data_IF_787123693231
#
_entry.id   IF_787123693231
#
_cell.length_a   1.000
_cell.length_b   1.000
_cell.length_c   1.000
_cell.angle_alpha   90.00
_cell.angle_beta   90.00
_cell.angle_gamma   90.00
#
_symmetry.space_group_name_H-M   'P 1'
#
loop_
_entity.id
_entity.type
_entity.pdbx_description
1 polymer ?
#
# COMPACT_ATOMS: atom_id res chain seq x y z
N UNK A 1 70.49 49.67 9.16
CA UNK A 1 70.83 48.21 8.94
C UNK A 1 69.42 48.21 10.21
N UNK A 2 68.29 47.70 8.73
CA UNK A 2 66.57 47.87 9.36
C UNK A 2 66.27 47.19 10.66
N UNK A 3 65.29 47.42 11.71
CA UNK A 3 64.78 46.74 12.57
C UNK A 3 63.62 46.36 11.92
N UNK A 4 63.32 44.80 12.23
CA UNK A 4 61.94 43.65 11.78
C UNK A 4 61.42 43.86 13.02
N UNK A 5 59.62 44.33 13.33
CA UNK A 5 58.68 44.29 13.92
C UNK A 5 57.73 43.12 13.33
N UNK A 6 57.80 42.05 13.86
CA UNK A 6 56.41 41.07 13.59
C UNK A 6 55.52 41.64 14.30
N UNK A 7 54.44 41.94 13.32
CA UNK A 7 52.86 41.72 14.52
C UNK A 7 52.19 40.25 13.85
N UNK A 8 51.68 39.62 14.61
CA UNK A 8 51.02 38.82 14.86
C UNK A 8 49.20 38.98 14.98
N UNK A 9 48.63 39.13 14.02
CA UNK A 9 47.28 39.39 14.20
C UNK A 9 46.78 37.76 14.30
N UNK A 10 46.30 37.74 15.55
CA UNK A 10 45.40 36.44 15.80
C UNK A 10 43.89 36.92 15.48
N UNK A 11 43.43 35.62 14.24
CA UNK A 11 42.07 36.17 13.65
C UNK A 11 41.64 35.20 14.86
N UNK A 12 40.72 35.69 15.46
CA UNK A 12 39.32 34.76 16.59
C UNK A 12 38.43 34.59 15.53
N UNK A 13 37.65 33.37 15.31
CA UNK A 13 37.05 33.12 14.29
C UNK A 13 35.72 32.51 15.32
N UNK A 14 34.63 33.58 15.71
CA UNK A 14 33.83 33.25 16.59
C UNK A 14 32.48 32.55 15.37
N UNK A 15 32.52 31.25 16.04
CA UNK A 15 31.17 30.31 15.70
C UNK A 15 29.98 30.19 16.40
N UNK A 16 29.04 31.65 15.57
CA UNK A 16 27.85 31.98 16.28
C UNK A 16 27.31 30.28 16.11
N UNK A 17 26.75 29.58 16.79
CA UNK A 17 25.49 28.72 17.16
C UNK A 17 24.63 28.84 16.81
N UNK A 18 24.27 28.95 15.81
CA UNK A 18 22.77 29.19 15.19
C UNK A 18 22.29 27.95 15.26
N UNK A 19 21.52 28.33 16.69
CA UNK A 19 20.35 26.92 16.40
C UNK A 19 19.97 26.94 15.18
N UNK A 20 19.80 25.53 14.51
CA UNK A 20 19.61 25.29 13.15
C UNK A 20 17.77 24.71 13.94
N UNK A 21 16.82 25.99 13.65
CA UNK A 21 15.38 25.67 13.73
C UNK A 21 15.14 24.65 13.03
N UNK A 22 14.97 23.04 13.11
CA UNK A 22 14.27 22.15 12.14
C UNK A 22 12.80 22.76 11.82
N UNK A 23 12.52 22.76 10.45
CA UNK A 23 11.16 22.86 10.42
C UNK A 23 9.89 22.41 10.60
N UNK A 24 9.53 22.81 11.68
CA UNK A 24 8.19 22.02 12.46
C UNK A 24 7.37 21.29 11.35
N UNK A 25 7.54 20.20 11.65
CA UNK A 25 6.90 18.87 10.50
C UNK A 25 5.11 19.11 11.46
N UNK A 26 4.34 19.12 10.49
CA UNK A 26 3.06 19.59 11.08
C UNK A 26 2.81 18.60 10.01
N UNK A 27 2.22 17.18 10.83
CA UNK A 27 1.38 16.22 9.72
C UNK A 27 -0.27 16.48 9.75
N UNK A 28 -0.43 17.53 10.06
CA UNK A 28 -1.71 17.79 9.80
C UNK A 28 -2.79 16.96 10.67
N UNK A 29 -2.62 16.35 11.81
CA UNK A 29 -3.63 15.34 13.18
C UNK A 29 -3.74 16.51 13.63
N UNK A 30 -5.00 15.89 13.82
CA UNK A 30 -6.02 16.91 15.08
C UNK A 30 -5.92 16.50 16.19
N UNK A 31 -4.97 15.55 16.54
CA UNK A 31 -4.96 13.83 17.68
C UNK A 31 -6.20 13.79 18.55
N UNK A 32 -7.49 13.90 17.50
CA UNK A 32 -8.74 13.65 18.06
C UNK A 32 -9.10 12.06 18.54
N UNK A 33 -8.01 11.09 17.64
CA UNK A 33 -8.09 9.57 18.28
C UNK A 33 -7.34 9.32 19.04
N UNK A 34 -6.74 10.29 20.35
CA UNK A 34 -5.27 9.96 21.28
C UNK A 34 -4.77 9.18 20.68
N UNK A 35 -4.30 8.26 22.03
CA UNK A 35 -2.64 7.27 21.55
C UNK A 35 -2.96 5.95 20.72
N UNK A 36 -2.49 5.68 19.95
CA UNK A 36 -2.73 3.91 19.32
C UNK A 36 -1.29 3.24 19.84
N UNK A 37 -1.40 2.48 21.18
CA UNK A 37 -0.29 1.49 21.63
C UNK A 37 -1.29 0.18 21.93
N UNK A 38 -1.76 -0.36 20.79
CA UNK A 38 -2.37 -2.11 21.10
C UNK A 38 -1.39 -3.38 21.79
N UNK A 39 -1.98 -3.96 22.88
CA UNK A 39 -1.46 -5.08 23.88
C UNK A 39 -1.33 -6.47 22.55
N UNK A 40 -2.35 -6.42 22.15
CA UNK A 40 -2.44 -7.30 20.98
C UNK A 40 -2.88 -7.09 19.76
N UNK A 41 -2.73 -8.10 18.79
CA UNK A 41 -3.62 -8.20 17.16
C UNK A 41 -4.55 -7.09 17.12
N UNK A 42 -4.32 -6.45 16.32
CA UNK A 42 -6.44 -5.58 16.48
C UNK A 42 -6.43 -4.95 15.05
N UNK A 43 -7.72 -5.07 14.27
CA UNK A 43 -8.40 -4.44 13.39
C UNK A 43 -8.87 -3.29 13.82
N UNK A 44 -8.52 -2.06 13.17
CA UNK A 44 -9.11 -1.07 13.24
C UNK A 44 -10.00 -0.42 12.56
N UNK A 45 -11.27 0.09 12.65
CA UNK A 45 -12.21 0.31 11.54
C UNK A 45 -11.77 1.72 11.14
N UNK A 46 -11.80 1.22 9.51
CA UNK A 46 -11.34 2.57 9.07
C UNK A 46 -12.40 3.59 8.74
N UNK A 47 -12.16 5.05 9.20
CA UNK A 47 -12.84 6.08 9.38
C UNK A 47 -13.24 6.45 7.81
N UNK A 48 -14.21 6.92 7.65
CA UNK A 48 -15.42 7.08 6.06
C UNK A 48 -14.28 8.04 5.47
N UNK A 49 -13.17 8.80 5.85
CA UNK A 49 -12.33 9.39 5.13
C UNK A 49 -10.81 8.97 5.01
N UNK A 50 -10.75 7.69 5.39
CA UNK A 50 -9.63 6.63 5.69
C UNK A 50 -8.44 7.67 6.21
N UNK A 51 -8.83 8.33 7.07
CA UNK A 51 -7.61 9.38 8.13
C UNK A 51 -7.86 8.99 9.48
N UNK A 52 -6.64 8.50 10.16
CA UNK A 52 -7.12 8.75 12.00
C UNK A 52 -6.19 9.73 12.30
N UNK A 53 -6.37 10.58 13.16
CA UNK A 53 -6.09 11.74 13.91
C UNK A 53 -5.35 11.31 15.46
N UNK A 54 -3.84 10.58 15.22
CA UNK A 54 -3.51 10.04 16.54
C UNK A 54 -2.55 11.16 17.16
N UNK A 55 -2.11 11.28 18.07
CA UNK A 55 -1.36 11.91 19.20
C UNK A 55 0.00 11.62 18.96
N UNK A 56 -0.15 9.88 19.10
CA UNK A 56 1.43 9.13 19.40
C UNK A 56 0.78 7.89 18.66
N UNK A 57 1.48 7.26 18.17
CA UNK A 57 1.58 5.96 17.49
C UNK A 57 2.62 5.20 18.11
N UNK A 58 2.53 3.85 18.75
CA UNK A 58 3.99 2.84 19.27
C UNK A 58 2.64 1.49 18.87
N UNK A 59 3.32 0.71 18.04
CA UNK A 59 2.74 -0.62 17.63
C UNK A 59 3.97 -1.62 18.02
N UNK A 60 4.10 -2.65 18.96
CA UNK A 60 5.00 -2.75 19.60
C UNK A 60 5.55 -4.13 18.87
N UNK A 61 6.68 -4.87 19.17
CA UNK A 61 6.83 -6.29 18.50
C UNK A 61 6.15 -7.69 18.40
N UNK A 62 5.97 -8.52 17.74
CA UNK A 62 4.81 -9.52 17.51
C UNK A 62 3.30 -9.04 17.52
N UNK A 63 2.94 -7.47 17.85
CA UNK A 63 1.93 -7.23 17.30
C UNK A 63 1.64 -6.44 15.76
N UNK A 64 0.31 -6.90 15.30
CA UNK A 64 -0.28 -6.91 14.00
C UNK A 64 -1.27 -5.71 14.13
N UNK A 65 -1.63 -4.54 13.31
CA UNK A 65 -2.68 -3.72 13.19
C UNK A 65 -2.83 -4.25 11.52
N UNK A 66 -4.69 -4.70 11.84
CA UNK A 66 -4.77 -4.85 10.36
C UNK A 66 -6.16 -3.67 10.29
N UNK A 67 -7.14 -3.32 8.92
CA UNK A 67 -7.73 -2.25 8.79
C UNK A 67 -9.07 -2.91 8.44
N UNK A 68 -10.38 -2.57 8.54
CA UNK A 68 -11.67 -2.93 8.45
C UNK A 68 -11.58 -2.46 7.42
N UNK A 69 -11.85 -2.60 6.04
CA UNK A 69 -12.51 -1.74 4.81
C UNK A 69 -13.81 -1.14 5.31
N UNK A 70 -13.53 0.28 4.63
CA UNK A 70 -15.33 1.32 4.88
C UNK A 70 -15.14 0.86 3.42
N UNK A 71 -17.13 1.76 3.37
CA UNK A 71 -17.43 1.37 2.41
C UNK A 71 -16.91 2.37 0.70
N UNK A 72 -16.06 2.93 0.84
CA UNK A 72 -15.51 3.66 -0.33
C UNK A 72 -14.52 2.86 -0.84
N UNK A 73 -13.93 1.87 0.30
CA UNK A 73 -12.35 1.29 0.55
C UNK A 73 -11.13 2.37 0.12
N UNK A 74 -11.32 3.60 1.32
CA UNK A 74 -9.90 4.32 0.81
C UNK A 74 -8.63 3.52 1.55
N UNK A 75 -7.62 4.20 1.12
CA UNK A 75 -6.29 4.26 1.75
C UNK A 75 -6.47 4.80 3.00
N UNK A 76 -5.32 4.06 3.54
CA UNK A 76 -4.91 4.84 5.47
C UNK A 76 -4.49 5.31 5.36
N UNK A 77 -4.83 6.75 6.26
CA UNK A 77 -3.98 7.49 6.58
C UNK A 77 -3.81 7.49 8.04
N UNK A 78 -2.75 7.47 8.49
CA UNK A 78 -2.18 7.79 10.23
C UNK A 78 -1.44 9.22 10.03
N UNK A 79 -2.16 10.00 10.69
CA UNK A 79 -1.36 11.67 11.13
C UNK A 79 -1.35 11.69 12.85
N UNK A 80 -0.09 11.78 13.15
CA UNK A 80 0.05 11.94 14.49
C UNK A 80 0.70 13.44 14.93
N UNK A 81 0.35 13.69 16.06
CA UNK A 81 0.57 14.90 16.36
C UNK A 81 2.10 15.06 17.40
N UNK A 82 2.55 13.45 17.43
CA UNK A 82 4.15 13.55 18.06
C UNK A 82 4.79 11.90 17.46
N UNK A 83 5.50 10.97 18.33
CA UNK A 83 6.46 9.97 17.79
C UNK A 83 4.98 9.16 17.01
N UNK A 84 5.86 8.53 16.02
CA UNK A 84 5.88 7.11 15.54
C UNK A 84 6.69 6.26 15.55
N UNK A 85 6.14 5.06 16.62
CA UNK A 85 7.11 4.06 16.70
C UNK A 85 6.39 2.23 16.41
N UNK A 86 7.06 1.62 15.41
CA UNK A 86 6.38 0.37 14.76
C UNK A 86 7.59 0.04 14.73
N UNK A 87 7.47 -1.05 15.86
CA UNK A 87 8.13 -2.71 16.12
C UNK A 87 7.74 -3.56 15.83
N UNK A 88 6.26 -3.47 15.74
CA UNK A 88 5.34 -4.68 14.95
C UNK A 88 5.25 -4.63 13.75
N UNK A 89 4.07 -4.66 13.03
CA UNK A 89 3.51 -5.25 11.75
C UNK A 89 2.17 -4.19 11.76
N UNK A 90 2.30 -3.48 10.99
CA UNK A 90 1.07 -2.88 9.78
C UNK A 90 0.61 -3.18 8.49
N UNK A 91 -0.39 -4.06 8.03
CA UNK A 91 -1.23 -5.04 7.21
C UNK A 91 -2.33 -4.15 6.44
N UNK A 92 -2.25 -3.70 5.35
CA UNK A 92 -2.56 -3.29 4.42
C UNK A 92 -3.01 -4.45 3.40
N UNK A 93 -2.82 -5.55 3.49
CA UNK A 93 -2.41 -6.11 1.60
C UNK A 93 -4.06 -6.67 1.42
N UNK A 94 -3.56 -7.42 0.11
CA UNK A 94 -4.77 -7.56 -0.67
C UNK A 94 -4.53 -8.86 0.39
N UNK A 95 -6.40 -9.95 -0.25
CA UNK A 95 -6.36 -11.48 -0.09
C UNK A 95 -6.05 -12.22 -1.05
N UNK A 96 -5.39 -13.36 -0.97
CA UNK A 96 -6.04 -14.60 -2.23
C UNK A 96 -6.74 -14.93 -2.05
N UNK A 97 -7.10 -15.44 -3.22
CA UNK A 97 -8.59 -16.61 -3.39
C UNK A 97 -8.76 -17.48 -2.04
N UNK A 98 -9.80 -17.73 -1.71
CA UNK A 98 -10.04 -19.07 -0.90
C UNK A 98 -9.88 -20.50 -1.18
N UNK A 99 -9.56 -21.28 -1.07
CA UNK A 99 -9.77 -22.49 -2.14
C UNK A 99 -11.42 -22.90 -1.52
N UNK A 100 -12.30 -22.85 -0.67
CA UNK A 100 -13.39 -22.90 -0.70
C UNK A 100 -13.99 -22.24 -1.51
N UNK A 101 -14.24 -20.98 -2.47
CA UNK A 101 -14.72 -20.36 -3.49
C UNK A 101 -13.84 -20.66 -4.64
N UNK A 102 -13.34 -20.99 -5.02
CA UNK A 102 -12.67 -20.83 -6.35
C UNK A 102 -12.85 -19.96 -7.58
N UNK A 103 -14.08 -19.25 -7.28
CA UNK A 103 -14.16 -18.71 -8.54
C UNK A 103 -14.67 -17.01 -7.84
N UNK A 104 -14.45 -16.80 -6.61
CA UNK A 104 -14.68 -15.52 -5.71
C UNK A 104 -12.89 -14.54 -5.87
N UNK A 105 -13.46 -13.63 -6.42
CA UNK A 105 -12.15 -12.81 -6.30
C UNK A 105 -11.29 -12.79 -5.15
N UNK A 106 -9.68 -12.43 -4.99
CA UNK A 106 -9.65 -12.16 -3.80
C UNK A 106 -9.93 -10.37 -3.15
N UNK A 107 -9.92 -10.04 -2.11
CA UNK A 107 -10.76 -9.00 -2.10
C UNK A 107 -9.01 -7.98 -1.98
N UNK A 108 -9.69 -6.45 -2.65
CA UNK A 108 -7.88 -5.85 -2.55
C UNK A 108 -8.23 -5.34 -0.96
N UNK A 109 -7.16 -4.91 -0.41
CA UNK A 109 -6.63 -4.35 0.76
C UNK A 109 -7.42 -2.54 1.09
N UNK A 110 -6.83 -2.05 2.00
CA UNK A 110 -7.74 -0.27 2.00
C UNK A 110 -7.23 -0.17 0.70
N UNK A 111 -7.59 1.03 0.04
CA UNK A 111 -7.45 1.45 -1.43
C UNK A 111 -6.96 1.04 -2.37
N UNK A 112 -6.85 -0.53 -2.50
CA UNK A 112 -6.45 -1.13 -2.84
C UNK A 112 -8.10 -1.79 -4.06
N UNK A 113 -7.68 -2.62 -4.96
CA UNK A 113 -8.97 -3.12 -5.50
C UNK A 113 -9.01 -4.75 -5.27
N UNK A 114 -10.26 -4.90 -6.07
CA UNK A 114 -10.32 -6.79 -6.28
C UNK A 114 -9.73 -7.21 -6.81
N UNK A 115 -10.07 -8.89 -6.92
CA UNK A 115 -9.44 -9.28 -8.08
C UNK A 115 -10.39 -9.93 -8.82
N UNK A 116 -10.11 -10.25 -10.23
CA UNK A 116 -11.26 -11.12 -11.54
C UNK A 116 -11.84 -12.65 -11.13
N UNK A 117 -13.31 -12.24 -10.88
CA UNK A 117 -14.00 -13.67 -10.67
C UNK A 117 -13.31 -14.80 -11.59
N UNK A 118 -13.14 -16.07 -11.45
CA UNK A 118 -12.66 -16.97 -11.98
C UNK A 118 -13.55 -17.67 -12.93
N UNK A 119 -13.08 -18.29 -14.07
CA UNK A 119 -14.51 -18.38 -15.37
C UNK A 119 -15.13 -19.53 -14.55
N UNK A 120 -16.32 -19.72 -15.24
CA UNK A 120 -16.83 -20.65 -14.49
C UNK A 120 -16.86 -22.05 -15.66
N UNK A 121 -17.04 -23.38 -15.55
CA UNK A 121 -16.75 -24.49 -16.93
C UNK A 121 -17.02 -23.73 -18.66
N UNK A 122 -15.54 -24.05 -19.07
CA UNK A 122 -15.61 -23.46 -20.46
C UNK A 122 -15.55 -22.10 -20.42
N UNK A 123 -15.64 -21.34 -19.50
CA UNK A 123 -15.72 -19.59 -19.85
C UNK A 123 -14.34 -19.10 -19.44
N UNK A 124 -13.97 -17.97 -19.88
CA UNK A 124 -13.37 -17.40 -19.67
C UNK A 124 -13.13 -16.39 -18.39
N UNK A 125 -12.01 -16.48 -17.41
CA UNK A 125 -11.93 -15.92 -16.29
C UNK A 125 -12.54 -14.19 -16.55
N UNK A 126 -12.65 -13.89 -15.04
CA UNK A 126 -13.34 -11.99 -15.32
C UNK A 126 -11.75 -11.12 -14.58
N UNK A 127 -11.63 -9.83 -15.97
CA UNK A 127 -10.54 -9.20 -15.28
C UNK A 127 -10.51 -8.52 -13.77
N UNK A 128 -9.18 -8.20 -13.56
CA UNK A 128 -9.34 -7.88 -12.39
C UNK A 128 -9.80 -6.53 -11.86
N UNK A 129 -9.90 -5.84 -10.85
CA UNK A 129 -10.70 -4.19 -10.64
C UNK A 129 -9.49 -3.52 -10.64
N UNK A 130 -9.60 -2.04 -11.03
CA UNK A 130 -8.70 -1.02 -10.89
C UNK A 130 -7.76 -0.58 -12.04
N UNK A 131 -6.83 0.53 -12.56
CA UNK A 131 -6.25 1.23 -13.41
C UNK A 131 -5.62 -0.11 -14.06
N UNK A 132 -4.51 -0.51 -13.04
CA UNK A 132 -3.72 -1.91 -13.51
C UNK A 132 -4.55 -2.73 -13.78
N UNK A 133 -5.68 -2.97 -13.72
CA UNK A 133 -6.56 -4.66 -13.64
C UNK A 133 -5.69 -5.31 -14.56
N UNK A 134 -5.75 -6.78 -13.84
CA UNK A 134 -5.15 -7.92 -14.99
C UNK A 134 -5.99 -8.67 -15.58
N UNK A 135 -5.64 -8.89 -17.14
CA UNK A 135 -6.54 -9.70 -17.71
C UNK A 135 -6.86 -10.97 -17.33
N UNK A 136 -8.68 -11.43 -17.43
CA UNK A 136 -8.47 -12.89 -17.14
C UNK A 136 -8.30 -13.92 -18.08
N UNK A 137 -8.14 -15.37 -17.72
CA UNK A 137 -7.76 -15.91 -18.96
C UNK A 137 -8.43 -16.35 -19.89
N UNK A 138 -8.02 -16.43 -20.88
CA UNK A 138 -9.12 -16.51 -21.83
C UNK A 138 -9.55 -18.19 -22.20
N UNK A 139 -10.45 -17.85 -23.19
CA UNK A 139 -11.54 -19.02 -23.09
C UNK A 139 -10.36 -20.12 -23.77
N UNK A 140 -9.79 -21.45 -23.14
CA UNK A 140 -8.89 -22.38 -23.64
C UNK A 140 -9.40 -22.91 -22.32
N UNK A 141 -8.93 -24.22 -22.29
CA UNK A 141 -9.23 -24.78 -21.10
C UNK A 141 -8.37 -24.82 -20.00
N UNK A 142 -8.73 -23.93 -18.56
CA UNK A 142 -7.48 -24.27 -17.59
C UNK A 142 -6.56 -23.01 -18.09
N UNK A 143 -6.37 -21.85 -18.51
CA UNK A 143 -5.66 -21.42 -18.48
C UNK A 143 -4.87 -20.01 -17.52
N UNK A 144 -3.86 -19.25 -17.29
CA UNK A 144 -3.44 -18.19 -16.02
C UNK A 144 -3.69 -16.91 -16.82
N UNK A 145 -4.36 -16.38 -15.83
CA UNK A 145 -4.95 -14.87 -15.74
C UNK A 145 -3.48 -13.96 -16.08
N UNK A 146 -3.21 -13.08 -16.03
CA UNK A 146 -2.47 -11.55 -15.96
C UNK A 146 -2.67 -11.30 -13.90
N UNK A 147 -1.71 -10.82 -13.94
CA UNK A 147 -0.86 -9.77 -12.28
C UNK A 147 -1.96 -8.56 -12.76
N UNK A 148 -2.47 -7.79 -11.23
CA UNK A 148 -2.49 -6.28 -11.55
C UNK A 148 -1.40 -5.63 -11.44
N UNK A 149 -0.96 -4.41 -12.22
CA UNK A 149 -0.07 -3.83 -12.23
C UNK A 149 -0.20 -2.88 -10.87
N UNK A 150 1.17 -1.78 -10.36
CA UNK A 150 1.23 -0.86 -9.83
C UNK A 150 2.42 -0.02 -9.90
N UNK A 151 2.76 0.65 -10.18
CA UNK A 151 4.56 1.52 -10.58
C UNK A 151 4.86 0.81 -11.63
N UNK A 152 4.54 -0.39 -11.98
CA UNK A 152 5.20 -1.12 -13.18
C UNK A 152 4.17 -1.80 -14.12
N UNK A 153 3.54 -2.71 -14.94
CA UNK A 153 2.99 -3.99 -15.56
C UNK A 153 3.21 -5.03 -14.52
N UNK A 154 1.36 -5.33 -14.43
CA UNK A 154 1.13 -6.75 -13.93
C UNK A 154 2.08 -7.85 -14.86
N UNK A 155 2.41 -8.79 -14.18
CA UNK A 155 3.07 -10.21 -14.78
C UNK A 155 2.17 -10.78 -15.81
N UNK A 156 2.88 -10.93 -16.64
CA UNK A 156 1.81 -11.85 -17.75
C UNK A 156 2.85 -13.68 -18.13
N UNK A 157 1.84 -14.20 -18.34
CA UNK A 157 2.71 -15.99 -18.73
C UNK A 157 2.55 -15.86 -20.08
N UNK A 158 2.24 -14.98 -20.96
CA UNK A 158 2.40 -14.95 -22.19
C UNK A 158 1.10 -14.88 -22.98
N UNK A 159 1.54 -15.09 -24.55
CA UNK A 159 0.22 -14.38 -25.49
C UNK A 159 -0.72 -15.05 -25.12
N UNK A 160 -1.13 -16.25 -24.59
CA UNK A 160 -1.69 -17.27 -24.71
C UNK A 160 -2.46 -17.10 -23.75
N UNK A 161 -2.19 -16.14 -22.24
CA UNK A 161 -2.97 -15.99 -21.58
C UNK A 161 -3.63 -14.95 -20.98
N UNK A 162 -4.21 -14.74 -20.02
CA UNK A 162 -4.50 -13.14 -19.11
C UNK A 162 -3.46 -12.25 -19.63
N UNK A 163 -3.63 -10.97 -20.18
CA UNK A 163 -2.52 -9.94 -19.90
C UNK A 163 -2.24 -9.50 -18.66
N UNK A 164 -1.06 -9.01 -18.15
CA UNK A 164 -1.13 -7.99 -17.25
C UNK A 164 -1.17 -6.65 -17.44
N UNK A 165 -1.92 -6.39 -16.43
CA UNK A 165 -2.58 -4.96 -16.29
C UNK A 165 -1.24 -3.83 -16.35
N UNK A 166 -1.65 -2.89 -17.23
CA UNK A 166 -1.06 -1.43 -17.29
C UNK A 166 -0.37 -1.11 -15.59
N UNK A 167 1.07 -0.33 -16.01
CA UNK A 167 1.21 0.52 -15.19
C UNK A 167 0.82 1.53 -14.54
N UNK A 168 0.09 1.79 -13.51
CA UNK A 168 -0.48 3.06 -13.23
C UNK A 168 0.31 3.16 -11.55
N UNK A 169 -0.15 4.82 -11.08
CA UNK A 169 0.16 5.05 -9.98
C UNK A 169 1.26 6.07 -10.48
N UNK A 170 2.26 6.70 -9.61
CA UNK A 170 3.09 7.70 -9.27
C UNK A 170 3.66 7.97 -7.88
N UNK A 171 5.28 8.16 -8.59
CA UNK A 171 6.33 7.93 -7.24
C UNK A 171 6.18 9.01 -6.40
N UNK A 172 5.04 9.91 -6.49
CA UNK A 172 4.71 11.08 -5.77
C UNK A 172 3.63 10.62 -4.87
N UNK A 173 2.92 9.65 -5.11
CA UNK A 173 1.78 8.80 -4.22
C UNK A 173 0.44 9.95 -4.36
N UNK A 174 0.70 10.85 -5.16
CA UNK A 174 -0.42 12.25 -5.00
C UNK A 174 -1.60 11.47 -6.09
N UNK A 175 -2.31 11.29 -6.70
CA UNK A 175 -3.35 10.59 -4.82
C UNK A 175 -2.36 9.14 -4.60
N UNK A 176 -2.75 8.76 -3.13
CA UNK A 176 -2.21 7.85 -2.70
C UNK A 176 -3.49 6.95 -3.05
N UNK A 177 -3.01 5.47 -4.05
CA UNK A 177 -4.22 4.42 -4.40
C UNK A 177 -3.39 3.35 -4.15
N UNK A 178 -4.03 2.07 -4.23
CA UNK A 178 -3.26 0.63 -4.11
C UNK A 178 -3.23 0.21 -4.81
N UNK A 179 -2.68 -1.10 -5.21
CA UNK A 179 -2.87 -1.95 -6.18
C UNK A 179 -3.99 -2.33 -6.83
N UNK A 180 -3.82 -2.79 -8.06
CA UNK A 180 -5.39 -3.40 -8.79
C UNK A 180 -5.14 -4.63 -8.98
N UNK A 181 -6.21 -5.73 -8.68
CA UNK A 181 -6.35 -6.87 -9.11
C UNK A 181 -5.81 -7.26 -9.84
N UNK A 182 -5.28 -8.89 -9.81
CA UNK A 182 -4.94 -9.93 -10.86
C UNK A 182 -6.24 -10.30 -11.54
N UNK A 183 -6.61 -10.68 -12.66
CA UNK A 183 -7.44 -11.49 -13.71
C UNK A 183 -7.72 -12.65 -12.92
N UNK A 184 -9.05 -13.67 -12.97
CA UNK A 184 -9.37 -14.89 -12.60
C UNK A 184 -8.96 -15.84 -13.89
N UNK A 185 -8.24 -17.15 -13.39
CA UNK A 185 -8.04 -18.09 -14.35
C UNK A 185 -9.43 -18.37 -14.87
N UNK A 186 -9.47 -19.02 -16.34
CA UNK A 186 -10.54 -19.98 -17.29
C UNK A 186 -11.14 -20.98 -16.36
N UNK A 187 -12.15 -21.55 -16.53
CA UNK A 187 -12.60 -22.55 -16.01
C UNK A 187 -11.86 -23.86 -17.44
N UNK A 188 -11.85 -24.77 -16.83
CA UNK A 188 -11.50 -26.25 -17.41
C UNK A 188 -12.79 -26.41 -18.35
N UNK A 189 -13.31 -27.51 -19.25
CA UNK A 189 -14.41 -28.41 -19.21
C UNK A 189 -15.24 -28.80 -18.35
N UNK A 190 -14.74 -29.14 -17.42
CA UNK A 190 -15.44 -29.68 -15.78
C UNK A 190 -15.03 -29.43 -14.57
N UNK A 191 -13.92 -27.97 -14.37
CA UNK A 191 -13.91 -27.25 -13.63
C UNK A 191 -13.89 -25.57 -13.11
N UNK A 192 -14.17 -25.29 -12.54
CA UNK A 192 -14.23 -23.70 -12.66
C UNK A 192 -12.62 -23.42 -12.36
N UNK A 193 -12.63 -21.64 -12.80
CA UNK A 193 -11.55 -21.73 -12.64
C UNK A 193 -10.98 -20.44 -11.25
N UNK A 194 -9.89 -20.71 -10.75
CA UNK A 194 -9.67 -19.66 -9.56
C UNK A 194 -10.18 -18.23 -9.51
N UNK A 195 -10.27 -17.26 -8.74
CA UNK A 195 -10.20 -16.22 -9.07
C UNK A 195 -9.11 -15.43 -9.15
N UNK A 196 -8.80 -14.13 -9.42
CA UNK A 196 -7.71 -13.03 -9.22
C UNK A 196 -7.47 -13.04 -7.39
N UNK A 197 -5.77 -13.02 -7.27
CA UNK A 197 -5.76 -11.91 -5.78
C UNK A 197 -6.32 -11.00 -6.10
N UNK A 198 -6.74 -10.03 -4.96
CA UNK A 198 -6.97 -8.30 -4.78
C UNK A 198 -5.66 -7.77 -4.68
N UNK A 199 -5.38 -6.39 -5.22
CA UNK A 199 -4.34 -5.60 -4.83
C UNK A 199 -4.02 -5.40 -3.67
N UNK A 200 -2.79 -5.13 -3.14
CA UNK A 200 -2.33 -4.36 -2.01
C UNK A 200 -2.97 -2.86 -1.75
N UNK A 201 -3.44 -2.78 -0.41
CA UNK A 201 -3.41 -1.31 0.07
C UNK A 201 -2.72 -0.61 0.32
N UNK A 202 -2.70 1.02 0.21
CA UNK A 202 -1.93 2.13 0.56
C UNK A 202 -2.47 2.97 1.91
N UNK A 203 -1.03 3.01 2.23
CA UNK A 203 -0.56 3.84 3.34
C UNK A 203 0.12 4.80 3.31
N UNK A 204 0.11 6.17 4.02
CA UNK A 204 0.55 7.35 4.57
C UNK A 204 0.35 7.35 5.83
N UNK A 205 2.00 7.85 6.47
CA UNK A 205 2.07 8.20 8.05
C UNK A 205 2.93 9.27 7.74
N UNK A 206 2.01 9.82 8.62
CA UNK A 206 2.92 11.77 8.84
C UNK A 206 2.86 11.69 10.40
#
# INVERSE_FOLDING_TARGET
MRRFIFLFISITLVCYLSNANAQTFVSGSTGADGALNPSANTELQLPASGVFNFTTVNIPAGITVTFKKNAGNTPVYILATGDVVITGIIDVSGESTTNTTLTSPGKGGPGGYDGGYGGASGLPGGKGLGPGAGGGGPSASYRYAGGGGYGSPGGSVGANYGAGGPAYGNARLVPLIGGSGGGGMSGSTTTSGYGGGGGGGAILIA
#
